data_IF_071703839756
#
_entry.id   IF_071703839756
#
_cell.length_a   1.000
_cell.length_b   1.000
_cell.length_c   1.000
_cell.angle_alpha   90.00
_cell.angle_beta   90.00
_cell.angle_gamma   90.00
#
_symmetry.space_group_name_H-M   'P 1'
#
loop_
_entity.id
_entity.type
_entity.pdbx_description
1 polymer ?
#
# COMPACT_ATOMS: atom_id res chain seq x y z
N UNK A 1 9.40 -37.98 11.60
CA UNK A 1 10.12 -36.66 10.73
C UNK A 1 9.11 -36.26 9.80
N UNK A 2 8.35 -34.98 9.95
CA UNK A 2 7.38 -34.38 8.67
C UNK A 2 8.67 -33.38 8.53
N UNK A 3 8.88 -33.09 7.37
CA UNK A 3 9.42 -32.07 7.29
C UNK A 3 8.93 -31.05 7.19
N UNK A 4 8.66 -29.88 7.74
CA UNK A 4 7.77 -28.59 7.74
C UNK A 4 7.90 -28.01 5.98
N UNK A 5 6.99 -28.33 5.47
CA UNK A 5 7.29 -27.19 4.05
C UNK A 5 6.74 -26.15 3.79
N UNK A 6 7.84 -25.37 3.48
CA UNK A 6 7.81 -23.77 3.91
C UNK A 6 7.17 -23.28 2.81
N UNK A 7 6.36 -22.70 2.09
CA UNK A 7 5.93 -22.50 1.00
C UNK A 7 6.49 -21.33 0.25
N UNK A 8 7.11 -20.50 1.02
CA UNK A 8 7.89 -19.94 0.85
C UNK A 8 9.37 -19.55 0.25
N UNK A 9 9.65 -21.22 0.33
CA UNK A 9 11.10 -21.30 -0.25
C UNK A 9 10.67 -22.06 -1.57
N UNK A 10 9.61 -22.56 -1.70
CA UNK A 10 9.10 -22.63 -3.20
C UNK A 10 9.12 -21.96 -4.31
N UNK A 11 8.75 -20.56 -3.77
CA UNK A 11 8.29 -19.44 -4.70
C UNK A 11 9.20 -18.69 -5.20
N UNK A 12 10.60 -18.30 -4.00
CA UNK A 12 11.50 -17.57 -4.30
C UNK A 12 12.36 -18.52 -5.30
N UNK A 13 12.66 -19.87 -5.24
CA UNK A 13 13.60 -20.78 -6.50
C UNK A 13 12.47 -20.61 -7.59
N UNK A 14 11.17 -20.28 -7.67
CA UNK A 14 10.57 -20.61 -9.17
C UNK A 14 10.62 -19.11 -9.55
N UNK A 15 10.47 -18.02 -8.77
CA UNK A 15 11.27 -16.96 -9.18
C UNK A 15 12.50 -16.79 -9.94
N UNK A 16 13.89 -16.99 -9.10
CA UNK A 16 14.91 -17.51 -9.53
C UNK A 16 14.74 -17.67 -10.73
N UNK A 17 14.13 -19.16 -11.43
CA UNK A 17 14.59 -19.49 -12.66
C UNK A 17 13.78 -18.85 -13.41
N UNK A 18 12.43 -17.80 -13.14
CA UNK A 18 12.40 -17.38 -14.10
C UNK A 18 12.58 -16.55 -14.88
N UNK A 19 13.32 -15.36 -13.97
CA UNK A 19 14.45 -14.17 -14.38
C UNK A 19 15.30 -14.83 -14.92
N UNK A 20 15.93 -16.06 -14.69
CA UNK A 20 17.39 -16.40 -15.42
C UNK A 20 16.45 -16.66 -17.03
N UNK A 21 15.77 -17.90 -16.93
CA UNK A 21 14.97 -17.31 -18.58
C UNK A 21 14.71 -16.49 -18.83
N UNK A 22 13.90 -15.39 -18.37
CA UNK A 22 14.03 -14.25 -19.48
C UNK A 22 15.46 -13.40 -19.58
N UNK A 23 16.35 -13.37 -18.76
CA UNK A 23 17.72 -13.28 -19.18
C UNK A 23 17.87 -13.73 -20.53
N UNK A 24 17.86 -15.10 -21.15
CA UNK A 24 18.39 -15.45 -21.92
C UNK A 24 17.45 -14.73 -23.49
N UNK A 25 16.11 -14.47 -22.77
CA UNK A 25 15.55 -13.94 -23.61
C UNK A 25 15.92 -12.58 -24.00
N UNK A 26 16.14 -11.79 -22.95
CA UNK A 26 16.76 -10.72 -23.60
C UNK A 26 18.07 -10.99 -23.85
N UNK A 27 18.92 -11.73 -24.29
CA UNK A 27 20.33 -12.03 -24.92
C UNK A 27 19.84 -12.76 -26.31
N UNK A 28 18.85 -12.68 -26.70
CA UNK A 28 18.25 -13.28 -27.80
C UNK A 28 18.69 -14.60 -27.63
N UNK A 29 19.02 -15.81 -26.90
CA UNK A 29 19.40 -17.07 -26.62
C UNK A 29 18.72 -18.50 -26.90
N UNK A 30 17.24 -17.75 -26.14
CA UNK A 30 16.40 -18.99 -25.98
C UNK A 30 15.21 -17.94 -26.06
N UNK A 31 14.00 -19.05 -26.36
CA UNK A 31 12.43 -18.29 -26.41
C UNK A 31 11.48 -19.02 -24.89
N UNK A 32 11.04 -18.28 -23.70
CA UNK A 32 10.33 -19.21 -23.29
C UNK A 32 8.59 -18.25 -23.36
N UNK A 33 7.89 -19.10 -23.06
CA UNK A 33 6.59 -18.87 -22.93
C UNK A 33 6.42 -19.01 -21.45
N UNK A 34 5.50 -17.53 -21.39
CA UNK A 34 5.13 -17.40 -19.90
C UNK A 34 3.68 -16.88 -19.79
N UNK A 35 2.80 -17.25 -18.81
CA UNK A 35 1.63 -16.95 -18.75
C UNK A 35 1.81 -15.15 -18.17
N UNK A 36 0.15 -14.82 -18.13
CA UNK A 36 -0.05 -13.60 -17.32
C UNK A 36 0.71 -13.33 -16.45
N UNK A 37 -0.08 -14.34 -15.14
CA UNK A 37 0.42 -13.82 -13.74
C UNK A 37 2.42 -14.13 -13.82
N UNK A 38 2.40 -14.83 -14.45
CA UNK A 38 4.19 -14.87 -14.50
C UNK A 38 4.73 -13.71 -14.63
N UNK A 39 4.09 -13.07 -15.78
CA UNK A 39 4.44 -11.58 -16.95
C UNK A 39 4.68 -10.71 -15.21
N UNK A 40 3.44 -10.71 -14.24
CA UNK A 40 2.99 -9.79 -13.64
C UNK A 40 4.29 -9.91 -12.43
N UNK A 41 4.47 -11.12 -11.88
CA UNK A 41 5.69 -11.25 -10.86
C UNK A 41 6.69 -11.13 -11.41
N UNK A 42 7.32 -10.96 -12.97
CA UNK A 42 8.46 -10.63 -13.13
C UNK A 42 8.40 -9.23 -13.47
N UNK A 43 7.66 -8.53 -14.07
CA UNK A 43 7.75 -7.15 -14.02
C UNK A 43 7.75 -6.28 -12.85
N UNK A 44 6.62 -6.64 -12.00
CA UNK A 44 7.19 -5.95 -10.66
C UNK A 44 8.27 -6.45 -9.86
N UNK A 45 8.84 -7.46 -9.94
CA UNK A 45 10.17 -7.73 -9.68
C UNK A 45 11.69 -6.35 -9.88
N UNK A 46 11.12 -6.32 -11.45
CA UNK A 46 12.12 -4.89 -11.81
C UNK A 46 11.29 -3.94 -11.69
N UNK A 47 10.19 -3.42 -11.22
CA UNK A 47 9.62 -1.91 -10.98
C UNK A 47 10.18 -2.30 -9.56
N UNK A 48 10.08 -2.98 -8.42
CA UNK A 48 10.42 -2.92 -7.45
C UNK A 48 12.13 -2.96 -6.97
N UNK A 49 12.98 -3.53 -7.94
CA UNK A 49 14.38 -3.37 -7.31
C UNK A 49 14.92 -2.00 -8.37
N UNK A 50 14.05 -1.13 -9.06
CA UNK A 50 14.12 -0.13 -9.39
C UNK A 50 15.10 -0.09 -11.11
N UNK A 51 14.75 -1.38 -11.82
CA UNK A 51 15.03 -1.86 -13.10
C UNK A 51 14.42 -1.77 -14.07
N UNK A 52 14.27 -0.27 -14.12
CA UNK A 52 12.91 0.33 -14.99
C UNK A 52 13.13 0.12 -16.02
N UNK A 53 14.13 0.28 -16.90
CA UNK A 53 14.53 -0.70 -18.73
C UNK A 53 14.29 -1.72 -18.73
N UNK A 54 15.01 -2.95 -17.46
CA UNK A 54 14.53 -4.26 -17.36
C UNK A 54 12.29 -4.46 -17.64
N UNK A 55 12.15 -3.90 -16.60
CA UNK A 55 10.84 -3.62 -16.87
C UNK A 55 9.87 -3.75 -18.04
N UNK A 56 10.41 -2.62 -18.41
CA UNK A 56 9.76 -2.27 -19.88
C UNK A 56 9.77 -3.48 -21.02
N UNK A 57 11.37 -3.89 -21.10
CA UNK A 57 11.18 -5.15 -21.82
C UNK A 57 10.87 -6.62 -21.75
N UNK A 58 10.52 -6.34 -20.01
CA UNK A 58 9.56 -7.82 -19.66
C UNK A 58 8.08 -7.34 -20.01
N UNK A 59 7.78 -5.81 -20.15
CA UNK A 59 6.71 -5.73 -20.92
C UNK A 59 6.54 -5.59 -22.33
N UNK A 60 7.30 -5.29 -23.15
CA UNK A 60 7.40 -5.66 -24.60
C UNK A 60 7.22 -7.23 -24.89
N UNK A 61 7.66 -8.06 -24.12
CA UNK A 61 7.55 -9.57 -24.22
C UNK A 61 6.44 -10.18 -24.07
N UNK A 62 5.90 -9.45 -22.47
CA UNK A 62 4.55 -10.04 -21.85
C UNK A 62 3.53 -9.56 -23.10
N UNK A 63 3.20 -8.35 -23.64
CA UNK A 63 2.25 -7.92 -24.68
C UNK A 63 2.32 -8.27 -25.68
N UNK A 64 3.61 -8.84 -26.62
CA UNK A 64 3.61 -9.89 -27.51
C UNK A 64 3.30 -11.34 -27.09
N UNK A 65 3.22 -11.59 -26.11
CA UNK A 65 2.76 -13.32 -25.86
C UNK A 65 1.30 -12.65 -25.26
N UNK A 66 0.88 -11.65 -24.70
CA UNK A 66 -0.66 -11.63 -24.74
C UNK A 66 -1.48 -10.37 -24.94
N UNK A 67 -1.20 -10.18 -25.88
CA UNK A 67 -1.58 -8.68 -26.65
C UNK A 67 -3.08 -8.18 -25.97
N UNK A 68 -3.90 -8.45 -25.34
CA UNK A 68 -5.39 -8.63 -25.38
C UNK A 68 -5.38 -8.80 -23.87
N UNK A 69 -4.18 -8.76 -22.77
CA UNK A 69 -4.73 -8.91 -21.11
C UNK A 69 -4.89 -7.62 -20.97
N UNK A 70 -6.11 -7.32 -19.99
CA UNK A 70 -6.10 -6.01 -19.26
C UNK A 70 -5.23 -6.16 -18.44
N UNK A 71 -5.30 -7.17 -17.66
CA UNK A 71 -3.40 -7.31 -16.11
C UNK A 71 -2.14 -6.71 -16.83
N UNK A 72 -1.59 -6.98 -17.96
CA UNK A 72 -0.51 -6.46 -18.52
C UNK A 72 -1.07 -5.07 -18.99
N UNK A 73 -2.38 -5.01 -19.05
CA UNK A 73 -2.16 -3.41 -19.64
C UNK A 73 -2.29 -2.21 -18.40
N UNK A 74 -2.76 -2.86 -17.43
CA UNK A 74 -2.51 -2.09 -16.12
C UNK A 74 -0.99 -1.77 -15.65
N UNK A 75 -0.21 -3.30 -15.65
CA UNK A 75 1.11 -3.35 -15.65
C UNK A 75 2.14 -2.52 -16.57
N UNK A 76 1.32 -1.99 -17.70
CA UNK A 76 1.79 -0.84 -18.97
C UNK A 76 1.50 0.33 -18.31
N UNK A 77 0.57 0.45 -17.78
CA UNK A 77 -0.07 2.20 -17.12
C UNK A 77 0.89 2.45 -15.73
N UNK A 78 1.22 1.04 -15.00
CA UNK A 78 2.54 1.55 -13.98
C UNK A 78 3.61 1.66 -14.82
N UNK A 79 4.25 0.71 -15.05
CA UNK A 79 5.64 1.66 -16.31
C UNK A 79 5.26 2.31 -16.52
N UNK A 80 4.80 3.10 -17.39
CA UNK A 80 4.67 4.50 -17.61
C UNK A 80 4.43 5.25 -16.47
N UNK A 81 3.94 5.32 -15.39
CA UNK A 81 3.76 5.44 -13.94
C UNK A 81 5.23 6.15 -13.85
N UNK A 82 6.20 5.00 -13.99
CA UNK A 82 7.00 4.84 -13.18
C UNK A 82 7.99 5.93 -14.15
N UNK A 83 8.21 5.73 -15.69
CA UNK A 83 9.34 6.25 -16.15
C UNK A 83 8.56 8.01 -16.36
N UNK A 84 7.41 8.36 -15.22
CA UNK A 84 6.75 10.05 -15.39
C UNK A 84 6.15 10.19 -16.51
N UNK A 85 5.79 8.95 -17.75
CA UNK A 85 4.67 9.76 -18.62
C UNK A 85 3.32 9.36 -18.12
N UNK A 86 2.89 10.53 -17.46
CA UNK A 86 1.69 9.99 -16.76
C UNK A 86 0.26 10.13 -17.72
N UNK A 87 0.79 10.93 -18.57
CA UNK A 87 -0.31 11.07 -19.94
C UNK A 87 -0.72 9.83 -20.76
N UNK A 88 0.53 9.80 -21.02
CA UNK A 88 0.48 8.04 -21.49
C UNK A 88 -0.43 6.65 -20.85
N UNK A 89 0.10 6.86 -19.30
CA UNK A 89 -0.30 5.80 -18.65
C UNK A 89 -2.32 6.40 -18.28
N UNK A 90 -2.45 7.82 -18.35
CA UNK A 90 -3.35 8.06 -17.92
C UNK A 90 -4.64 7.12 -19.43
N UNK A 91 -3.60 7.55 -20.68
CA UNK A 91 -4.31 7.17 -21.93
C UNK A 91 -4.86 5.32 -21.76
N UNK A 92 -3.81 4.79 -21.06
CA UNK A 92 -4.13 3.56 -21.23
C UNK A 92 -5.32 3.12 -20.08
N UNK A 93 -5.03 3.34 -19.44
CA UNK A 93 -6.42 3.41 -18.07
C UNK A 93 -7.40 3.71 -18.44
N UNK A 94 -7.71 5.02 -19.34
CA UNK A 94 -9.19 5.41 -19.89
C UNK A 94 -9.29 4.54 -20.87
N UNK A 95 -8.89 3.71 -21.67
CA UNK A 95 -9.15 2.77 -22.57
C UNK A 95 -9.38 1.55 -22.09
N UNK A 96 -8.98 1.08 -21.11
CA UNK A 96 -9.00 0.31 -20.16
C UNK A 96 -10.59 0.05 -19.44
N UNK A 97 -10.74 1.61 -18.90
CA UNK A 97 -12.24 1.77 -18.46
C UNK A 97 -13.49 1.71 -19.61
N UNK A 98 -13.08 1.70 -20.76
CA UNK A 98 -14.34 1.70 -21.71
C UNK A 98 -14.50 0.02 -22.05
N UNK A 99 -13.14 -0.89 -21.95
CA UNK A 99 -13.57 -1.99 -22.00
C UNK A 99 -14.52 -2.52 -20.44
N UNK A 100 -13.26 -2.35 -19.35
CA UNK A 100 -14.18 -3.13 -18.50
C UNK A 100 -14.52 -2.23 -17.34
N UNK A 101 -15.59 -1.68 -17.66
CA UNK A 101 -16.11 -0.09 -16.72
C UNK A 101 -16.48 -0.60 -15.26
N UNK A 102 -16.41 -1.97 -14.47
CA UNK A 102 -16.76 -2.40 -13.38
C UNK A 102 -15.33 -2.81 -12.86
N UNK A 103 -14.26 -2.79 -12.64
CA UNK A 103 -12.91 -3.22 -12.91
C UNK A 103 -12.26 -1.95 -11.91
N UNK A 104 -12.10 -2.11 -10.33
CA UNK A 104 -12.07 -1.60 -9.02
C UNK A 104 -10.29 -0.78 -9.36
N UNK A 105 -9.53 -1.66 -9.87
CA UNK A 105 -7.68 -1.48 -10.30
C UNK A 105 -7.95 -0.66 -11.59
N UNK A 106 -8.57 -0.15 -12.25
CA UNK A 106 -8.27 0.64 -13.46
C UNK A 106 -8.52 2.40 -12.39
N UNK A 107 -9.78 2.17 -11.93
CA UNK A 107 -9.87 2.93 -11.29
C UNK A 107 -8.91 4.04 -10.18
N UNK A 108 -8.23 2.50 -9.24
CA UNK A 108 -7.13 2.89 -8.36
C UNK A 108 -6.32 3.51 -9.34
N UNK A 109 -5.60 3.09 -10.44
CA UNK A 109 -4.29 3.40 -11.71
C UNK A 109 -4.96 4.91 -11.95
N UNK A 110 -6.11 5.21 -12.24
CA UNK A 110 -6.09 6.54 -12.36
C UNK A 110 -6.48 7.84 -11.55
N UNK A 111 -6.73 6.63 -10.03
CA UNK A 111 -6.11 7.37 -8.65
C UNK A 111 -4.97 7.99 -8.81
N UNK A 112 -4.24 6.79 -8.80
CA UNK A 112 -2.40 7.47 -8.74
C UNK A 112 -1.75 8.07 -9.57
N UNK A 113 -2.46 7.90 -10.87
CA UNK A 113 -1.96 8.92 -12.13
C UNK A 113 -2.37 10.79 -11.82
N UNK A 114 -3.74 10.97 -11.63
CA UNK A 114 -4.26 12.35 -10.60
C UNK A 114 -3.42 12.53 -9.74
N UNK A 115 -2.97 11.86 -8.54
CA UNK A 115 -2.06 11.87 -7.40
C UNK A 115 -1.19 12.54 -7.64
N UNK A 116 0.10 11.92 -8.41
CA UNK A 116 0.74 11.80 -9.07
C UNK A 116 1.20 13.57 -10.19
N UNK A 117 0.28 13.39 -10.47
CA UNK A 117 0.06 14.93 -10.86
C UNK A 117 -0.56 15.97 -10.69
N UNK A 118 -0.70 15.72 -8.83
CA UNK A 118 -1.37 16.01 -8.11
C UNK A 118 -2.73 17.04 -8.10
N UNK A 119 -3.32 16.16 -9.01
CA UNK A 119 -4.92 16.61 -8.85
C UNK A 119 -5.60 15.85 -8.09
N UNK A 120 -5.92 16.29 -6.54
CA UNK A 120 -5.72 15.54 -5.87
C UNK A 120 -7.46 15.43 -5.54
N UNK A 121 -8.29 15.99 -5.49
CA UNK A 121 -9.47 16.10 -6.62
C UNK A 121 -9.90 15.16 -7.18
N UNK A 122 -9.32 15.16 -8.66
CA UNK A 122 -9.67 14.28 -9.00
C UNK A 122 -8.98 12.24 -8.58
N UNK A 123 -8.25 12.81 -7.90
CA UNK A 123 -7.65 11.57 -7.39
C UNK A 123 -8.80 10.79 -6.26
N UNK A 124 -9.25 11.54 -5.35
CA UNK A 124 -10.46 11.27 -4.59
C UNK A 124 -11.96 10.39 -5.20
N UNK A 125 -12.12 11.52 -6.74
CA UNK A 125 -13.17 11.01 -7.36
C UNK A 125 -12.95 9.58 -7.61
N UNK A 126 -11.79 9.19 -7.93
CA UNK A 126 -11.34 7.48 -8.69
C UNK A 126 -11.54 6.71 -7.60
N UNK A 127 -11.12 7.36 -6.61
CA UNK A 127 -10.33 6.24 -5.43
C UNK A 127 -12.07 5.59 -4.44
N UNK A 128 -12.97 6.79 -4.98
CA UNK A 128 -14.19 6.56 -3.99
C UNK A 128 -14.84 5.36 -5.33
N UNK A 129 -14.36 5.84 -6.43
CA UNK A 129 -15.14 4.98 -7.69
C UNK A 129 -14.60 3.86 -7.57
N UNK A 130 -13.25 3.36 -7.07
CA UNK A 130 -12.68 2.18 -6.91
C UNK A 130 -13.17 1.33 -5.67
N UNK A 131 -13.03 2.56 -4.56
CA UNK A 131 -14.25 1.92 -3.16
C UNK A 131 -15.19 1.35 -3.34
N UNK A 132 -16.13 1.88 -4.21
CA UNK A 132 -17.50 1.19 -4.46
C UNK A 132 -17.65 0.12 -5.25
N UNK A 133 -16.89 -0.36 -5.86
CA UNK A 133 -16.70 -1.57 -6.68
C UNK A 133 -16.03 -2.36 -6.15
N UNK A 134 -15.11 -2.41 -5.41
CA UNK A 134 -13.93 -3.37 -4.70
C UNK A 134 -14.83 -4.00 -3.49
N UNK A 135 -15.03 -5.72 -3.29
CA UNK A 135 -14.88 -6.16 -2.30
C UNK A 135 -13.93 -6.56 -1.08
N UNK A 136 -12.61 -6.89 -2.16
CA UNK A 136 -11.40 -6.92 -0.99
C UNK A 136 -10.75 -5.75 -1.14
N UNK A 137 -9.48 -5.41 -0.64
CA UNK A 137 -8.27 -4.37 -0.89
C UNK A 137 -8.48 -2.86 -0.49
N UNK A 138 -9.58 -2.79 0.15
CA UNK A 138 -10.36 -1.36 0.85
C UNK A 138 -9.11 -0.49 1.59
N UNK A 139 -8.63 -1.31 2.34
CA UNK A 139 -7.75 -0.87 3.06
C UNK A 139 -6.69 -0.06 2.67
N UNK A 140 -5.90 -0.08 1.33
CA UNK A 140 -5.27 0.74 0.70
C UNK A 140 -5.89 2.05 0.12
N UNK A 141 -7.41 1.75 -0.23
CA UNK A 141 -7.92 2.64 -0.95
C UNK A 141 -8.56 3.88 0.10
N UNK A 142 -8.68 3.55 1.49
CA UNK A 142 -9.02 4.33 2.68
C UNK A 142 -7.56 5.34 2.69
N UNK A 143 -6.52 4.45 2.90
CA UNK A 143 -5.26 5.12 3.23
C UNK A 143 -5.06 6.11 1.97
N UNK A 144 -5.01 6.11 0.70
CA UNK A 144 -5.21 6.95 -0.63
C UNK A 144 -5.48 7.62 -0.20
N UNK A 145 -7.07 7.84 0.25
CA UNK A 145 -8.30 8.84 0.41
C UNK A 145 -7.92 9.79 1.43
N UNK A 146 -7.31 9.25 2.42
CA UNK A 146 -6.79 10.12 3.76
C UNK A 146 -5.74 11.02 3.02
N UNK A 147 -4.71 10.72 2.71
CA UNK A 147 -3.20 11.19 2.03
C UNK A 147 -3.88 12.12 1.07
N UNK A 148 -4.70 12.06 0.25
CA UNK A 148 -5.25 13.08 -0.88
C UNK A 148 -5.81 14.06 -0.41
N UNK A 149 -6.44 13.92 0.95
CA UNK A 149 -7.42 14.89 1.82
C UNK A 149 -5.86 15.50 2.50
N UNK A 150 -5.45 14.76 3.21
CA UNK A 150 -4.14 15.50 3.49
C UNK A 150 -3.68 16.28 2.46
N UNK A 151 -3.38 16.20 1.48
CA UNK A 151 -2.69 17.03 0.65
C UNK A 151 -3.08 18.36 0.04
N UNK A 152 -4.74 18.26 -0.13
CA UNK A 152 -5.58 19.09 0.19
C UNK A 152 -6.03 20.02 1.29
N UNK A 153 -4.84 20.10 2.88
CA UNK A 153 -5.12 20.11 4.20
C UNK A 153 -6.72 20.49 4.60
N UNK A 154 -7.13 19.28 4.63
CA UNK A 154 -8.27 18.60 4.73
C UNK A 154 -8.24 17.84 5.87
N UNK A 155 -8.02 18.11 7.11
CA UNK A 155 -7.22 17.55 8.31
C UNK A 155 -8.62 16.34 8.47
N UNK A 156 -9.84 17.26 8.78
CA UNK A 156 -11.18 16.26 9.44
C UNK A 156 -11.99 14.95 8.27
N UNK A 157 -11.70 15.44 6.90
CA UNK A 157 -11.62 14.55 5.84
C UNK A 157 -10.93 13.12 5.82
N UNK A 158 -9.47 13.53 5.96
CA UNK A 158 -8.49 12.46 6.37
C UNK A 158 -9.14 11.34 7.55
N UNK A 159 -9.17 12.12 8.82
CA UNK A 159 -9.56 11.40 10.15
C UNK A 159 -10.65 10.60 9.69
N UNK A 160 -11.67 11.40 8.59
CA UNK A 160 -13.02 10.70 8.54
C UNK A 160 -12.67 9.61 7.67
N UNK A 161 -11.86 9.40 6.72
CA UNK A 161 -11.40 7.87 5.82
C UNK A 161 -10.75 7.13 6.90
N UNK A 162 -9.43 7.52 7.44
CA UNK A 162 -9.30 6.41 8.43
C UNK A 162 -10.16 5.78 9.26
N UNK A 163 -10.90 6.83 10.25
CA UNK A 163 -12.04 6.24 10.78
C UNK A 163 -12.81 5.24 10.52
N UNK A 164 -13.13 5.77 9.09
CA UNK A 164 -14.00 4.45 8.06
C UNK A 164 -12.95 3.34 7.86
N UNK A 165 -12.21 2.88 7.79
CA UNK A 165 -11.10 2.20 7.67
C UNK A 165 -10.80 1.39 8.79
N UNK A 166 -10.82 1.99 10.09
CA UNK A 166 -10.45 1.53 11.51
C UNK A 166 -11.65 0.50 12.16
N UNK A 167 -12.92 0.79 11.38
CA UNK A 167 -14.03 0.20 11.89
C UNK A 167 -14.38 -1.07 11.11
N UNK A 168 -13.59 -0.86 9.61
CA UNK A 168 -13.48 -2.02 8.70
C UNK A 168 -12.41 -3.47 9.42
N UNK A 169 -11.72 -2.83 9.59
CA UNK A 169 -10.15 -3.46 9.37
C UNK A 169 -9.45 -2.86 10.85
N UNK A 170 -10.06 -3.16 12.47
CA UNK A 170 -9.23 -2.61 13.35
C UNK A 170 -7.95 -3.22 13.61
N UNK A 171 -7.61 -4.03 12.83
CA UNK A 171 -6.38 -4.88 12.98
C UNK A 171 -5.36 -4.24 12.28
N UNK A 172 -5.69 -3.38 11.45
CA UNK A 172 -4.79 -2.51 10.64
C UNK A 172 -3.89 -1.58 11.32
N UNK A 173 -2.42 -2.15 11.39
CA UNK A 173 -1.00 -2.03 11.43
C UNK A 173 -0.75 -0.43 10.90
N UNK A 174 -1.23 -0.60 9.47
CA UNK A 174 -1.02 1.14 8.77
C UNK A 174 -1.74 2.17 9.53
N UNK A 175 -3.13 1.45 9.11
CA UNK A 175 -4.11 2.53 9.80
C UNK A 175 -4.09 3.27 10.92
N UNK A 176 -3.31 2.43 11.95
CA UNK A 176 -3.41 2.86 13.28
C UNK A 176 -1.75 4.14 13.33
N UNK A 177 -0.81 3.89 12.70
CA UNK A 177 0.14 4.61 12.59
C UNK A 177 -0.17 5.85 11.25
N UNK A 178 -0.92 5.89 10.49
CA UNK A 178 -1.59 6.92 9.54
C UNK A 178 -2.53 7.80 10.35
N UNK A 179 -3.27 6.79 11.71
CA UNK A 179 -4.49 7.98 12.56
C UNK A 179 -3.47 8.72 13.35
N UNK A 180 -2.32 8.06 13.90
CA UNK A 180 -1.35 8.80 14.45
C UNK A 180 -0.74 10.20 14.11
N UNK A 181 -0.03 9.85 13.02
CA UNK A 181 0.45 10.81 11.90
C UNK A 181 -0.37 12.03 11.44
N UNK A 182 -1.97 11.57 11.34
CA UNK A 182 -2.97 12.84 10.70
C UNK A 182 -2.94 13.60 11.61
N UNK A 183 -3.16 13.08 13.40
CA UNK A 183 -3.15 13.88 14.39
C UNK A 183 -2.31 14.64 14.90
N UNK A 184 -1.26 14.04 14.59
CA UNK A 184 0.05 14.67 14.80
C UNK A 184 0.93 15.68 14.28
N UNK A 185 0.25 15.88 12.97
CA UNK A 185 0.78 16.81 11.29
C UNK A 185 -0.09 17.90 11.93
N UNK A 186 -1.31 17.36 11.82
CA UNK A 186 -2.52 18.65 12.12
C UNK A 186 -2.40 19.37 13.06
N UNK A 187 -1.79 19.37 14.54
CA UNK A 187 -1.33 19.82 15.68
C UNK A 187 -2.95 19.43 16.85
N UNK A 188 -3.24 18.36 16.73
CA UNK A 188 -4.29 17.67 17.61
C UNK A 188 -3.87 16.65 18.10
N UNK A 189 -3.10 16.19 18.71
CA UNK A 189 -2.56 15.11 19.46
C UNK A 189 -3.46 14.86 21.10
N UNK A 190 -4.06 15.89 21.34
CA UNK A 190 -4.81 15.81 22.53
C UNK A 190 -6.33 14.85 21.63
N UNK A 191 -6.38 15.03 20.54
CA UNK A 191 -7.87 13.86 19.85
C UNK A 191 -7.39 12.90 19.39
N UNK A 192 -6.45 12.80 18.98
CA UNK A 192 -5.41 11.86 19.05
C UNK A 192 -5.28 10.18 20.38
N UNK A 193 -5.16 11.32 21.23
CA UNK A 193 -4.99 10.37 22.55
C UNK A 193 -6.08 9.92 22.81
N UNK A 194 -7.47 10.70 22.59
CA UNK A 194 -8.77 10.19 22.92
C UNK A 194 -9.14 8.90 22.29
N UNK A 195 -8.97 9.45 20.90
CA UNK A 195 -9.61 8.23 19.65
C UNK A 195 -8.43 6.99 20.31
N UNK A 196 -7.23 6.57 20.57
CA UNK A 196 -6.21 5.33 21.06
C UNK A 196 -7.04 5.13 22.06
N UNK A 197 -7.03 6.21 23.44
CA UNK A 197 -7.69 5.27 24.58
C UNK A 197 -9.23 4.72 24.34
N UNK A 198 -10.32 5.23 23.62
CA UNK A 198 -11.07 4.29 23.19
C UNK A 198 -10.77 3.36 22.09
N UNK A 199 -10.58 3.46 20.92
CA UNK A 199 -9.79 2.24 20.65
C UNK A 199 -9.51 0.89 21.28
N UNK A 200 -8.54 1.41 22.17
CA UNK A 200 -7.70 0.51 23.09
C UNK A 200 -8.92 -0.08 24.36
N UNK A 201 -10.19 0.73 24.65
CA UNK A 201 -11.00 0.21 25.67
C UNK A 201 -11.82 -1.04 24.54
N UNK A 202 -11.42 -1.00 23.57
CA UNK A 202 -12.45 -2.49 22.22
C UNK A 202 -11.47 -3.32 22.09
N UNK A 203 -9.86 -2.78 22.04
CA UNK A 203 -8.88 -3.88 21.42
C UNK A 203 -7.47 -3.39 22.52
N UNK A 204 -7.92 -3.89 23.87
CA UNK A 204 -6.63 -3.84 24.85
C UNK A 204 -5.59 -4.28 24.56
N UNK A 205 -5.23 -5.64 23.90
CA UNK A 205 -4.03 -5.84 23.48
C UNK A 205 -3.35 -5.65 22.19
N UNK A 206 -4.08 -4.48 22.14
CA UNK A 206 -3.30 -3.89 20.82
C UNK A 206 -2.10 -3.21 20.87
N UNK A 207 -0.64 -3.67 20.81
CA UNK A 207 0.63 -2.89 21.08
C UNK A 207 0.84 -1.90 20.18
N UNK A 208 0.50 -1.49 18.68
CA UNK A 208 0.81 -0.95 18.03
C UNK A 208 0.14 0.54 18.47
N UNK A 209 -1.39 0.24 18.83
CA UNK A 209 -2.20 0.85 19.42
C UNK A 209 -2.23 1.91 20.61
N UNK A 210 -1.19 0.83 21.26
CA UNK A 210 -0.86 1.65 22.68
C UNK A 210 0.98 2.17 22.63
N UNK A 211 1.96 1.98 21.71
CA UNK A 211 3.28 2.86 21.22
C UNK A 211 2.40 3.96 20.59
N UNK A 212 1.58 3.88 19.83
CA UNK A 212 1.44 5.27 19.18
C UNK A 212 0.88 6.30 19.94
N UNK A 213 -0.24 5.59 21.24
CA UNK A 213 -1.04 6.43 22.14
C UNK A 213 0.69 7.10 23.47
N UNK A 214 1.09 6.39 23.42
CA UNK A 214 3.00 6.85 23.91
C UNK A 214 3.49 8.00 23.41
N UNK A 215 3.41 7.88 22.29
CA UNK A 215 3.97 8.64 20.56
C UNK A 215 3.65 9.89 21.29
N UNK A 216 2.37 10.33 21.14
CA UNK A 216 0.95 11.07 21.46
C UNK A 216 1.49 11.54 22.43
N UNK A 217 1.12 11.16 23.74
CA UNK A 217 1.35 11.30 25.20
C UNK A 217 2.95 11.90 25.50
N UNK A 218 4.03 11.60 24.68
CA UNK A 218 5.49 12.20 24.69
C UNK A 218 5.35 13.70 23.86
N UNK A 219 4.65 14.03 22.49
CA UNK A 219 4.37 15.26 21.72
C UNK A 219 4.01 16.12 22.37
N UNK A 220 2.90 15.54 23.58
CA UNK A 220 1.94 16.28 24.65
C UNK A 220 2.60 16.79 26.13
N UNK A 221 4.26 16.41 26.16
CA UNK A 221 5.04 16.39 27.39
C UNK A 221 4.12 15.93 28.43
N UNK A 222 3.36 14.28 28.41
CA UNK A 222 3.15 13.86 29.04
C UNK A 222 3.61 12.70 29.54
N UNK A 223 5.05 12.74 30.31
CA UNK A 223 5.89 11.43 29.87
C UNK A 223 5.68 10.43 30.78
N UNK A 224 4.91 10.99 32.23
CA UNK A 224 4.54 9.44 32.91
C UNK A 224 3.16 8.49 31.96
N UNK A 225 2.31 9.33 31.65
CA UNK A 225 1.14 8.73 30.53
C UNK A 225 1.93 8.10 29.49
N UNK A 226 3.08 8.63 28.65
CA UNK A 226 3.53 7.80 27.54
C UNK A 226 4.18 6.86 28.06
N UNK A 227 4.84 6.64 29.00
CA UNK A 227 5.54 5.73 29.85
C UNK A 227 4.67 4.09 30.17
N UNK A 228 3.72 4.89 30.93
CA UNK A 228 2.31 3.50 31.28
C UNK A 228 1.73 3.07 29.60
N UNK A 229 1.84 3.85 28.86
CA UNK A 229 1.66 3.72 27.09
C UNK A 229 2.58 3.04 26.95
N UNK A 230 4.12 2.80 26.65
CA UNK A 230 5.19 2.57 26.43
C UNK A 230 4.98 0.39 27.31
N UNK A 231 4.75 0.78 28.24
CA UNK A 231 4.77 -0.27 29.30
C UNK A 231 3.52 -1.51 28.75
N UNK A 232 2.28 -0.95 29.18
CA UNK A 232 1.24 -1.55 27.55
C UNK A 232 1.71 -2.38 26.89
N UNK A 233 2.20 -1.43 25.55
CA UNK A 233 2.52 -1.86 24.50
C UNK A 233 4.05 -2.94 24.43
N UNK A 234 4.61 -3.03 24.97
CA UNK A 234 5.81 -4.12 25.41
C UNK A 234 4.84 -5.18 26.52
N UNK A 235 4.12 -5.37 27.17
CA UNK A 235 3.35 -6.38 28.11
C UNK A 235 2.58 -6.79 27.43
N UNK A 236 1.64 -6.40 26.39
CA UNK A 236 1.25 -6.64 25.18
C UNK A 236 1.47 -7.57 23.91
N UNK A 237 2.54 -7.23 23.71
CA UNK A 237 4.23 -7.80 22.55
C UNK A 237 5.31 -7.89 22.86
N UNK A 238 6.03 -9.00 23.73
CA UNK A 238 7.50 -8.81 24.46
C UNK A 238 8.55 -8.34 23.59
N UNK A 239 8.02 -8.97 22.57
CA UNK A 239 9.40 -8.78 21.48
C UNK A 239 9.20 -7.51 20.67
N UNK A 240 8.47 -6.49 20.86
CA UNK A 240 8.11 -5.36 20.52
C UNK A 240 9.80 -4.06 20.75
N UNK A 241 10.27 -4.37 19.84
CA UNK A 241 11.50 -3.20 19.84
C UNK A 241 11.82 -2.12 20.10
N UNK A 242 10.52 -1.12 19.15
CA UNK A 242 10.13 -0.66 19.51
C UNK A 242 9.43 0.25 20.49
N UNK A 243 8.92 -0.12 20.85
CA UNK A 243 8.22 0.21 22.25
C UNK A 243 9.63 0.15 23.55
N UNK A 244 10.25 -1.15 23.61
CA UNK A 244 11.26 -0.96 24.59
C UNK A 244 11.95 0.38 24.42
N UNK A 245 12.71 0.59 23.03
CA UNK A 245 13.19 1.38 22.51
C UNK A 245 12.63 3.53 23.07
N UNK A 246 11.41 3.09 23.45
CA UNK A 246 11.01 4.53 23.10
C UNK A 246 10.46 4.47 24.78
N UNK A 247 10.76 3.61 25.51
CA UNK A 247 10.63 3.52 26.84
C UNK A 247 11.52 3.60 27.50
N UNK A 248 13.15 3.31 27.32
CA UNK A 248 14.00 4.17 27.82
C UNK A 248 14.51 5.25 27.42
N UNK A 249 13.79 6.02 26.74
CA UNK A 249 14.52 7.43 26.28
C UNK A 249 13.66 8.55 27.35
#
# INVERSE_FOLDING_TARGET
>A
MREDFDPSYDDNNNNQDRLVKLEDMFSDTAYYYFDVNEWEVIIDHYLNTLRLEKAVKALDFAQYQHPNSAELNLKKAEVFMEQNELDEALSVLKNLDEIYPFNPDIFIGIGDVYSRKMEHYSAIIHYKKALGLCEDGKEDIYIQLAAECQSLEKPAQSIYWLKVMMNEFPDSIEGLYEMAFCYEVNGNQKLGAEFFKSFLHTNPYNHHAWFNLGNLYTTLEKYEEALNAFDYSVISFEEFSSGWYNKGN
#
